data_IF_204666729514
#
_entry.id   IF_204666729514
#
_cell.length_a   1.000
_cell.length_b   1.000
_cell.length_c   1.000
_cell.angle_alpha   90.00
_cell.angle_beta   90.00
_cell.angle_gamma   90.00
#
_symmetry.space_group_name_H-M   'P 1'
#
loop_
_entity.id
_entity.type
_entity.pdbx_description
1 polymer ?
#
# COMPACT_ATOMS: atom_id res chain seq x y z
N UNK A 1 11.14 8.81 7.96
CA UNK A 1 11.33 8.95 6.20
C UNK A 1 10.35 9.35 5.36
N UNK A 2 11.25 10.43 4.69
CA UNK A 2 10.21 10.89 3.35
C UNK A 2 9.71 9.91 2.45
N UNK A 3 8.44 9.61 2.14
CA UNK A 3 8.84 8.99 0.64
C UNK A 3 9.17 9.62 -0.43
N UNK A 4 9.64 8.97 -1.24
CA UNK A 4 10.20 9.56 -2.65
C UNK A 4 9.39 8.98 -3.88
N UNK A 5 9.63 9.86 -5.05
CA UNK A 5 8.49 9.78 -6.03
C UNK A 5 9.08 8.29 -6.77
N UNK A 6 10.49 7.89 -6.85
CA UNK A 6 10.88 6.64 -7.38
C UNK A 6 10.41 5.23 -6.54
N UNK A 7 10.09 5.14 -5.40
CA UNK A 7 9.72 4.13 -4.70
C UNK A 7 8.54 3.84 -4.03
N UNK A 8 7.00 4.87 -4.62
CA UNK A 8 6.48 4.79 -4.33
C UNK A 8 4.93 4.00 -5.66
N UNK A 9 4.96 2.97 -5.61
CA UNK A 9 4.10 2.56 -6.62
C UNK A 9 2.48 2.37 -6.27
N UNK A 10 1.27 2.65 -7.15
CA UNK A 10 0.24 2.50 -6.03
C UNK A 10 -0.69 2.04 -7.40
N UNK A 11 -1.64 1.03 -7.28
CA UNK A 11 -2.29 0.56 -7.84
C UNK A 11 -3.65 0.79 -7.20
N UNK A 12 -4.96 1.07 -8.35
CA UNK A 12 -6.57 0.57 -8.05
C UNK A 12 -6.73 -0.30 -8.57
N UNK A 13 -7.53 -1.33 -8.03
CA UNK A 13 -8.28 -2.50 -8.79
C UNK A 13 -9.43 -2.53 -8.53
N UNK A 14 -10.30 -2.79 -9.33
CA UNK A 14 -11.72 -2.93 -8.96
C UNK A 14 -12.43 -4.65 -9.02
N UNK A 15 -12.78 -5.58 -7.82
CA UNK A 15 -13.24 -6.67 -7.76
C UNK A 15 -14.44 -6.85 -8.95
N UNK A 16 -14.51 -7.80 -9.41
CA UNK A 16 -15.70 -8.47 -10.37
C UNK A 16 -15.96 -9.69 -9.80
N UNK A 17 -16.93 -9.39 -9.09
CA UNK A 17 -17.47 -11.26 -8.23
C UNK A 17 -18.05 -12.17 -9.78
N UNK A 18 -18.28 -12.19 -11.07
CA UNK A 18 -18.47 -12.45 -12.15
C UNK A 18 -17.10 -13.19 -12.47
N UNK A 19 -16.27 -12.69 -12.07
CA UNK A 19 -14.45 -12.93 -12.68
C UNK A 19 -13.82 -13.91 -11.86
N UNK A 20 -14.00 -13.73 -10.35
CA UNK A 20 -13.16 -13.72 -9.03
C UNK A 20 -11.86 -12.98 -9.06
N UNK A 21 -11.88 -12.33 -10.01
CA UNK A 21 -10.18 -11.43 -9.79
C UNK A 21 -10.56 -9.90 -9.40
N UNK A 22 -9.76 -9.39 -9.11
CA UNK A 22 -9.22 -7.85 -9.47
C UNK A 22 -8.76 -7.31 -10.35
N UNK A 23 -9.06 -6.41 -10.81
CA UNK A 23 -8.49 -6.10 -12.54
C UNK A 23 -8.75 -4.39 -12.35
N UNK A 24 -7.40 -4.21 -12.97
CA UNK A 24 -6.54 -2.78 -12.72
C UNK A 24 -7.63 -1.61 -13.80
N UNK A 25 -8.58 -2.32 -14.11
CA UNK A 25 -9.91 -1.75 -15.50
C UNK A 25 -10.78 -2.48 -15.64
N UNK A 26 -12.24 -1.38 -15.68
CA UNK A 26 -13.34 -1.84 -16.01
C UNK A 26 -13.37 -2.87 -17.25
N UNK A 27 -14.55 -3.28 -17.31
CA UNK A 27 -14.76 -3.93 -18.64
C UNK A 27 -16.04 -3.46 -19.19
N UNK A 28 -16.58 -1.95 -19.30
CA UNK A 28 -18.09 -1.78 -19.71
C UNK A 28 -17.76 -0.35 -19.88
N UNK A 29 -18.46 -0.21 -20.93
CA UNK A 29 -18.70 1.93 -20.59
C UNK A 29 -17.29 2.60 -21.44
N UNK A 30 -17.55 4.01 -21.96
CA UNK A 30 -15.95 4.18 -22.36
C UNK A 30 -14.99 4.49 -21.93
N UNK A 31 -14.59 3.51 -20.32
CA UNK A 31 -13.72 3.38 -19.53
C UNK A 31 -13.02 1.86 -19.90
N UNK A 32 -13.57 1.44 -20.72
CA UNK A 32 -13.09 -0.30 -21.06
C UNK A 32 -11.84 -0.72 -21.43
N UNK A 33 -11.16 -1.46 -20.36
CA UNK A 33 -9.88 -1.67 -20.49
C UNK A 33 -9.06 -0.64 -20.71
N UNK A 34 -9.11 0.79 -20.16
CA UNK A 34 -8.60 1.73 -19.38
C UNK A 34 -7.99 1.57 -18.16
N UNK A 35 -6.86 1.69 -17.48
CA UNK A 35 -5.90 1.61 -16.42
C UNK A 35 -7.19 2.79 -15.28
N UNK A 36 -7.18 2.15 -13.86
CA UNK A 36 -8.35 2.67 -13.28
C UNK A 36 -7.11 4.35 -12.52
N UNK A 37 -6.01 3.65 -12.49
CA UNK A 37 -5.07 5.27 -12.21
C UNK A 37 -5.43 5.94 -13.26
N UNK A 38 -5.33 6.08 -14.78
CA UNK A 38 -5.79 6.70 -15.64
C UNK A 38 -7.04 7.71 -15.49
N UNK A 39 -8.01 6.86 -15.51
CA UNK A 39 -9.60 7.32 -15.50
C UNK A 39 -9.88 8.54 -13.79
N UNK A 40 -9.21 7.96 -13.11
CA UNK A 40 -8.54 9.02 -11.50
C UNK A 40 -7.98 10.04 -12.00
N UNK A 41 -7.06 10.12 -13.24
CA UNK A 41 -6.27 11.21 -13.51
C UNK A 41 -4.92 11.43 -12.27
N UNK A 42 -4.82 9.77 -11.94
CA UNK A 42 -3.37 9.60 -11.03
C UNK A 42 -2.29 9.03 -11.90
N UNK A 43 -2.31 8.88 -13.57
CA UNK A 43 -1.20 8.58 -14.76
C UNK A 43 -1.16 9.38 -15.42
N UNK A 44 -0.84 10.69 -15.51
CA UNK A 44 -0.95 11.62 -16.79
C UNK A 44 0.67 11.70 -17.09
N UNK A 45 1.38 11.92 -16.51
CA UNK A 45 2.77 12.02 -16.78
C UNK A 45 3.35 10.46 -17.31
N UNK A 46 4.52 10.72 -17.93
CA UNK A 46 5.55 9.89 -18.26
C UNK A 46 6.71 9.41 -16.82
N UNK A 47 7.35 9.23 -16.99
CA UNK A 47 9.29 9.28 -15.90
C UNK A 47 9.66 10.59 -16.83
N UNK A 48 9.51 11.20 -17.71
CA UNK A 48 10.33 12.46 -17.99
C UNK A 48 9.50 13.13 -17.53
N UNK A 49 8.32 13.79 -16.78
CA UNK A 49 7.17 14.27 -16.70
C UNK A 49 6.57 14.92 -17.95
N UNK A 50 6.55 14.10 -19.27
CA UNK A 50 5.69 14.73 -20.43
C UNK A 50 4.75 14.60 -20.03
N UNK A 51 3.31 15.55 -20.35
CA UNK A 51 1.83 14.54 -20.94
C UNK A 51 1.87 13.64 -21.10
N UNK A 52 1.91 12.63 -20.50
CA UNK A 52 2.36 10.79 -21.69
C UNK A 52 1.55 10.17 -20.59
N UNK A 53 0.73 9.26 -20.52
CA UNK A 53 0.68 8.45 -19.09
C UNK A 53 1.37 6.89 -19.44
N UNK A 54 2.11 6.70 -18.56
CA UNK A 54 3.04 5.49 -19.03
C UNK A 54 2.47 4.13 -17.84
N UNK A 55 1.24 4.46 -16.84
CA UNK A 55 0.75 3.04 -16.47
C UNK A 55 1.36 3.22 -15.13
N UNK A 56 1.60 4.36 -14.61
CA UNK A 56 1.81 4.10 -13.16
C UNK A 56 2.00 5.38 -12.64
N UNK A 57 1.74 5.31 -11.28
CA UNK A 57 0.98 6.59 -10.01
C UNK A 57 1.87 7.22 -10.53
N UNK A 58 1.49 9.00 -10.83
CA UNK A 58 2.37 10.21 -10.68
C UNK A 58 2.57 10.99 -9.30
N UNK A 59 3.61 10.17 -8.86
CA UNK A 59 3.77 10.84 -7.40
C UNK A 59 4.18 12.53 -7.37
N UNK A 60 3.55 13.29 -7.09
CA UNK A 60 3.76 14.79 -7.34
C UNK A 60 3.01 15.23 -5.93
N UNK A 61 4.06 15.68 -4.96
CA UNK A 61 3.94 16.10 -3.66
C UNK A 61 2.95 17.44 -3.38
N UNK A 62 1.94 17.30 -2.42
CA UNK A 62 1.17 17.99 -2.36
C UNK A 62 -0.12 18.03 -3.39
N UNK A 63 0.01 17.19 -4.57
CA UNK A 63 -1.41 17.26 -5.50
C UNK A 63 -1.66 15.80 -5.67
N UNK A 64 -0.80 14.84 -5.43
CA UNK A 64 -1.31 13.36 -5.80
C UNK A 64 -0.80 11.91 -4.32
N UNK A 65 0.28 13.05 -3.66
CA UNK A 65 0.54 12.69 -2.39
C UNK A 65 1.04 13.43 -1.55
N UNK A 66 0.89 12.92 -0.38
CA UNK A 66 1.03 13.98 0.61
C UNK A 66 2.41 12.93 1.69
N UNK A 67 3.44 13.23 1.50
CA UNK A 67 4.57 12.20 2.21
C UNK A 67 4.26 12.39 3.81
N UNK A 68 4.33 14.06 4.27
CA UNK A 68 4.10 14.08 5.79
C UNK A 68 2.76 13.57 6.49
N UNK A 69 2.29 13.09 5.70
CA UNK A 69 0.35 12.66 6.57
C UNK A 69 0.07 11.46 5.66
N UNK A 70 0.81 10.56 4.80
CA UNK A 70 0.70 9.38 4.77
C UNK A 70 -0.09 9.54 3.68
N UNK A 71 -0.96 10.41 3.10
CA UNK A 71 -2.19 10.58 2.09
C UNK A 71 -1.92 9.97 0.51
N UNK A 72 -2.88 9.65 0.10
CA UNK A 72 -2.95 9.86 -1.43
C UNK A 72 -4.22 10.86 -2.06
N UNK A 73 -4.05 11.88 -2.56
CA UNK A 73 -4.70 12.71 -2.71
C UNK A 73 -5.33 12.35 -4.47
N UNK A 74 -6.10 12.36 -4.44
CA UNK A 74 -7.03 12.34 -5.64
C UNK A 74 -7.46 13.95 -6.53
N UNK A 75 -7.15 14.06 -7.19
CA UNK A 75 -6.88 15.20 -8.14
C UNK A 75 -8.88 15.23 -9.12
N UNK A 76 -9.47 15.19 -8.51
CA UNK A 76 -10.47 14.93 -9.29
C UNK A 76 -11.46 14.80 -7.77
N UNK A 77 -12.70 15.37 -8.30
CA UNK A 77 -13.81 15.35 -6.94
C UNK A 77 -14.97 14.02 -7.07
N UNK A 78 -14.87 13.30 -6.22
CA UNK A 78 -15.85 11.75 -6.05
C UNK A 78 -15.11 11.10 -7.29
N UNK A 79 -13.93 10.40 -7.04
CA UNK A 79 -13.32 9.84 -7.64
C UNK A 79 -14.03 8.85 -8.49
N UNK A 80 -14.71 8.01 -7.22
CA UNK A 80 -15.20 6.64 -7.13
C UNK A 80 -16.86 6.93 -7.38
N UNK A 81 -17.47 8.02 -7.24
CA UNK A 81 -18.93 7.95 -7.42
C UNK A 81 -19.15 9.08 -9.15
N UNK A 82 -19.42 10.17 -9.21
CA UNK A 82 -19.73 11.15 -10.03
C UNK A 82 -18.68 11.40 -11.04
N UNK A 83 -17.28 11.42 -10.52
CA UNK A 83 -16.51 11.32 -11.78
C UNK A 83 -16.29 10.09 -12.38
N UNK A 84 -16.43 9.04 -11.94
CA UNK A 84 -16.40 7.67 -12.58
C UNK A 84 -17.84 7.28 -13.74
N UNK A 85 -18.64 7.83 -12.84
CA UNK A 85 -19.99 7.72 -13.45
C UNK A 85 -19.96 8.54 -15.59
N UNK A 86 -19.39 9.39 -14.95
CA UNK A 86 -18.67 10.62 -16.52
C UNK A 86 -18.03 10.00 -17.24
N UNK A 87 -16.79 9.32 -16.73
CA UNK A 87 -16.14 8.70 -17.52
C UNK A 87 -16.48 7.40 -17.91
N UNK A 88 -17.20 6.51 -17.49
CA UNK A 88 -17.71 5.36 -17.62
C UNK A 88 -19.20 6.46 -19.25
N UNK A 89 -19.93 7.25 -19.18
CA UNK A 89 -20.60 8.10 -20.01
C UNK A 89 -21.90 7.46 -20.03
N UNK A 90 -22.43 6.20 -19.53
CA UNK A 90 -23.46 5.75 -19.11
C UNK A 90 -24.37 5.25 -18.49
N UNK A 91 -25.62 5.67 -17.70
CA UNK A 91 -25.93 5.52 -16.36
C UNK A 91 -26.23 4.08 -16.04
N UNK A 92 -27.09 3.53 -16.66
CA UNK A 92 -27.43 2.11 -16.84
C UNK A 92 -25.86 0.94 -16.29
N UNK A 93 -24.94 1.57 -17.22
CA UNK A 93 -23.43 0.82 -16.71
C UNK A 93 -22.65 1.56 -15.22
N UNK A 94 -22.81 2.24 -15.23
CA UNK A 94 -22.37 2.97 -14.11
C UNK A 94 -22.62 2.87 -12.84
N UNK A 95 -24.31 2.69 -12.63
CA UNK A 95 -24.79 2.01 -11.49
C UNK A 95 -24.10 0.99 -11.08
N UNK A 96 -23.49 0.30 -11.63
CA UNK A 96 -22.84 -1.18 -11.66
C UNK A 96 -21.43 -1.12 -10.91
N UNK A 97 -20.80 0.44 -11.13
CA UNK A 97 -19.49 0.29 -10.51
C UNK A 97 -19.44 1.50 -9.68
N UNK A 98 -19.83 2.32 -9.58
CA UNK A 98 -20.13 3.84 -8.85
C UNK A 98 -20.30 3.68 -7.39
N UNK A 99 -19.80 4.21 -6.48
CA UNK A 99 -20.06 3.89 -4.58
C UNK A 99 -20.22 5.31 -4.52
N UNK A 100 -21.38 6.13 -4.98
CA UNK A 100 -21.75 7.50 -5.11
C UNK A 100 -22.08 7.72 -3.11
N UNK A 101 -22.27 7.04 -2.00
CA UNK A 101 -22.18 6.63 -0.83
C UNK A 101 -21.13 7.62 -0.13
N UNK A 102 -20.34 6.82 -0.77
CA UNK A 102 -18.76 7.34 0.01
C UNK A 102 -18.58 8.90 0.15
N UNK A 103 -19.03 9.82 -0.49
CA UNK A 103 -19.48 11.16 -0.37
C UNK A 103 -21.29 11.55 0.06
N UNK A 104 -22.01 11.21 -0.04
CA UNK A 104 -23.59 11.42 0.28
C UNK A 104 -23.82 10.74 1.29
N UNK A 105 -23.36 9.73 2.00
CA UNK A 105 -23.59 9.27 3.53
C UNK A 105 -22.56 9.28 4.51
N UNK A 106 -22.82 8.91 5.89
CA UNK A 106 -21.93 8.60 6.45
C UNK A 106 -20.67 7.63 6.32
N UNK A 107 -20.00 7.70 7.53
CA UNK A 107 -18.72 6.93 6.78
C UNK A 107 -19.33 5.16 7.31
N UNK A 108 -20.15 4.92 8.50
CA UNK A 108 -20.77 3.63 9.02
C UNK A 108 -21.76 2.97 7.65
N UNK A 109 -22.13 4.13 7.42
CA UNK A 109 -23.27 3.75 6.14
C UNK A 109 -22.72 3.13 5.17
N UNK A 110 -21.74 4.03 4.75
CA UNK A 110 -20.50 3.30 3.45
C UNK A 110 -19.86 1.80 3.73
N UNK A 111 -19.78 1.95 4.92
CA UNK A 111 -19.20 0.86 5.52
C UNK A 111 -19.83 -0.82 5.42
N UNK A 112 -21.04 -0.71 5.59
CA UNK A 112 -22.47 -1.61 5.57
C UNK A 112 -23.13 -1.46 4.17
N UNK A 113 -22.32 -1.05 2.97
CA UNK A 113 -22.78 -1.20 1.53
C UNK A 113 -21.51 -2.49 0.61
N UNK A 114 -21.51 -3.09 1.45
CA UNK A 114 -20.63 -4.30 1.17
C UNK A 114 -20.08 -4.61 -0.38
N UNK A 115 -21.55 -4.90 -0.90
CA UNK A 115 -21.78 -4.88 -2.20
C UNK A 115 -21.01 -3.97 -3.55
N UNK A 116 -21.22 -2.79 -2.85
CA UNK A 116 -20.35 -1.58 -3.49
C UNK A 116 -18.91 -1.18 -3.59
N UNK A 117 -18.35 -1.79 -2.46
CA UNK A 117 -17.33 -1.61 -2.04
C UNK A 117 -15.96 -2.60 -2.36
N UNK A 118 -16.05 -2.28 -3.90
CA UNK A 118 -15.17 -3.26 -4.72
C UNK A 118 -13.96 -2.91 -5.19
N UNK A 119 -13.79 -1.65 -4.95
CA UNK A 119 -12.30 -0.88 -5.32
C UNK A 119 -11.58 -0.99 -4.29
N UNK A 120 -10.18 -1.75 -4.96
CA UNK A 120 -8.95 -1.85 -3.81
C UNK A 120 -8.34 -0.82 -4.37
N UNK A 121 -7.14 -0.38 -2.81
CA UNK A 121 -6.23 0.88 -3.01
C UNK A 121 -5.20 -0.13 -2.66
N UNK A 122 -4.11 -0.50 -2.99
CA UNK A 122 -2.39 -0.98 -3.05
C UNK A 122 -1.60 -0.61 -3.75
N UNK A 123 -0.62 0.02 -2.26
CA UNK A 123 0.56 0.54 -2.39
C UNK A 123 1.70 -0.28 -1.62
N UNK A 124 2.64 -0.21 -2.82
CA UNK A 124 4.33 -0.89 -2.55
C UNK A 124 5.08 0.56 -2.45
N UNK A 125 5.97 0.08 -1.70
CA UNK A 125 7.07 1.32 -1.37
C UNK A 125 7.96 0.92 -0.80
N UNK A 126 9.58 1.06 -2.04
CA UNK A 126 10.61 -0.09 -2.25
C UNK A 126 11.18 1.54 -0.87
N UNK A 127 11.14 1.26 0.44
CA UNK A 127 12.65 2.08 2.04
C UNK A 127 13.51 2.13 1.51
N UNK A 128 13.93 3.11 1.09
CA UNK A 128 15.42 3.87 0.94
C UNK A 128 15.79 4.14 2.51
N UNK A 129 15.12 4.36 3.08
CA UNK A 129 15.65 4.74 4.04
C UNK A 129 15.16 3.52 5.08
N UNK A 130 15.14 2.39 4.92
CA UNK A 130 15.10 1.21 5.68
C UNK A 130 15.98 -0.19 6.11
N UNK A 131 17.28 0.15 6.07
CA UNK A 131 18.20 -0.76 6.56
C UNK A 131 17.85 -0.62 8.24
N UNK A 132 17.34 0.56 8.83
CA UNK A 132 16.99 0.32 10.26
C UNK A 132 15.25 0.04 10.18
N UNK A 133 14.86 -0.82 11.41
CA UNK A 133 13.53 -1.59 11.71
C UNK A 133 13.73 -1.23 13.44
N UNK A 134 12.92 0.14 13.42
CA UNK A 134 12.73 0.22 14.74
C UNK A 134 12.08 -1.34 15.84
N UNK A 135 12.20 -2.04 16.92
CA UNK A 135 11.73 -3.09 17.22
C UNK A 135 10.41 -2.55 18.57
N UNK A 136 9.97 -1.16 19.00
CA UNK A 136 9.34 -0.85 19.71
C UNK A 136 9.51 -0.77 21.29
N UNK A 137 10.78 -1.30 21.41
CA UNK A 137 11.38 -1.76 22.76
C UNK A 137 12.56 -0.88 23.02
N UNK A 138 12.71 -0.62 24.19
CA UNK A 138 14.40 0.27 24.73
C UNK A 138 15.28 -1.07 25.87
N UNK A 139 16.55 -0.53 26.03
CA UNK A 139 17.18 -1.20 26.82
C UNK A 139 17.19 -2.85 26.41
N UNK A 140 16.78 -3.51 25.53
CA UNK A 140 16.80 -4.78 24.61
C UNK A 140 18.08 -5.61 25.04
N UNK A 141 18.29 -7.04 25.80
CA UNK A 141 18.96 -7.79 26.39
C UNK A 141 19.90 -8.29 24.78
N UNK A 142 20.82 -7.99 24.84
CA UNK A 142 22.12 -8.65 23.73
C UNK A 142 21.96 -9.98 23.58
N UNK A 143 21.69 -10.26 22.42
CA UNK A 143 21.79 -12.00 21.61
C UNK A 143 20.31 -12.30 21.69
N UNK A 144 19.75 -11.36 22.11
CA UNK A 144 17.84 -11.33 21.92
C UNK A 144 16.90 -11.10 20.75
N UNK A 145 17.53 -10.80 19.86
CA UNK A 145 17.09 -9.92 18.48
C UNK A 145 17.97 -11.47 17.32
N UNK A 146 16.27 -12.12 17.16
CA UNK A 146 17.14 -12.88 16.09
C UNK A 146 16.01 -12.16 14.66
N UNK A 147 17.14 -11.76 13.49
CA UNK A 147 16.53 -11.42 12.25
C UNK A 147 16.51 -12.32 11.05
N UNK A 148 15.54 -12.63 10.60
CA UNK A 148 15.63 -13.56 8.83
C UNK A 148 15.21 -12.45 7.99
N UNK A 149 15.45 -13.06 6.83
CA UNK A 149 15.35 -12.49 5.73
C UNK A 149 14.85 -13.82 4.65
N UNK A 150 13.44 -13.71 4.03
CA UNK A 150 13.01 -14.68 3.18
C UNK A 150 12.77 -16.23 4.02
N UNK A 151 12.99 -16.60 5.20
CA UNK A 151 13.41 -17.43 5.82
C UNK A 151 14.57 -17.82 6.41
N UNK A 152 15.54 -17.41 5.50
CA UNK A 152 17.20 -17.72 6.11
C UNK A 152 17.73 -16.72 7.11
N UNK A 153 18.24 -16.93 8.21
CA UNK A 153 18.58 -16.31 9.64
C UNK A 153 19.82 -15.53 9.09
N UNK A 154 20.09 -14.23 9.42
CA UNK A 154 20.65 -13.40 9.11
C UNK A 154 21.65 -13.32 10.70
N UNK A 155 22.87 -12.80 9.73
CA UNK A 155 24.26 -12.93 11.42
C UNK A 155 24.33 -11.73 11.43
N UNK A 156 24.35 -11.18 13.00
CA UNK A 156 24.64 -9.83 13.55
C UNK A 156 26.20 -9.77 13.37
N UNK A 157 26.33 -8.23 13.18
CA UNK A 157 27.55 -7.81 12.76
C UNK A 157 27.79 -8.13 11.52
N UNK A 158 27.25 -8.97 10.63
CA UNK A 158 27.63 -9.30 9.21
C UNK A 158 26.44 -8.50 8.48
N UNK A 159 25.29 -9.34 8.35
CA UNK A 159 24.37 -8.99 7.92
C UNK A 159 23.46 -7.82 8.28
N UNK A 160 23.19 -7.49 9.39
CA UNK A 160 22.39 -6.81 10.18
C UNK A 160 23.44 -5.98 11.46
N UNK A 161 23.25 -5.16 12.34
CA UNK A 161 23.35 -4.54 13.66
C UNK A 161 22.33 -4.00 14.56
N UNK A 162 23.16 -4.04 15.68
CA UNK A 162 21.77 -4.23 16.56
C UNK A 162 21.98 -3.04 17.49
N UNK A 163 21.14 -1.85 17.75
CA UNK A 163 21.07 -0.93 18.57
C UNK A 163 20.22 -1.29 20.00
N UNK A 164 21.12 -2.23 20.78
CA UNK A 164 19.87 -2.81 21.81
C UNK A 164 19.38 -1.60 22.85
N UNK A 165 20.40 -0.30 23.10
CA UNK A 165 19.47 0.59 23.96
C UNK A 165 18.95 1.33 23.34
N UNK A 166 18.90 1.89 21.77
CA UNK A 166 17.73 2.44 21.67
C UNK A 166 16.51 1.32 20.37
N UNK A 167 16.42 0.34 20.47
CA UNK A 167 15.83 -0.84 20.03
C UNK A 167 15.77 -0.92 18.69
N UNK A 168 16.93 -0.03 17.55
CA UNK A 168 16.89 -0.42 16.35
C UNK A 168 17.66 -1.47 15.60
N UNK A 169 17.63 -2.36 14.73
CA UNK A 169 17.94 -3.26 13.41
C UNK A 169 18.34 -2.51 12.19
N UNK A 170 19.78 -2.75 12.11
CA UNK A 170 20.06 -1.87 10.68
C UNK A 170 20.78 -2.90 10.31
N UNK A 171 20.17 -3.21 8.79
CA UNK A 171 20.25 -4.09 7.75
C UNK A 171 21.85 -3.69 6.99
N UNK A 172 22.54 -4.31 6.88
CA UNK A 172 23.99 -4.22 6.12
C UNK A 172 24.15 -4.22 5.09
N UNK A 173 23.44 -6.19 4.60
CA UNK A 173 23.33 -6.69 3.43
C UNK A 173 22.68 -5.98 2.82
N UNK A 174 23.60 -5.16 1.93
CA UNK A 174 22.90 -4.55 0.78
C UNK A 174 21.90 -5.39 -0.44
N UNK A 175 22.17 -6.84 -0.68
CA UNK A 175 21.68 -7.40 -1.36
C UNK A 175 20.42 -7.77 -1.01
N UNK A 176 19.78 -7.77 0.47
CA UNK A 176 18.54 -8.13 0.76
C UNK A 176 17.74 -7.16 0.75
N UNK A 177 18.48 -5.82 0.78
CA UNK A 177 17.84 -4.22 1.04
C UNK A 177 17.27 -4.18 -0.63
N UNK A 178 18.53 -4.54 -1.96
CA UNK A 178 17.75 -4.27 -2.74
C UNK A 178 16.88 -5.43 -3.71
N UNK A 179 16.95 -6.22 -3.09
CA UNK A 179 15.84 -7.39 -3.86
C UNK A 179 14.69 -7.55 -3.05
N UNK A 180 14.19 -6.44 -2.06
CA UNK A 180 13.26 -5.91 -1.71
C UNK A 180 12.38 -7.25 -0.50
N UNK A 181 13.33 -8.40 -0.47
CA UNK A 181 13.39 -9.15 0.59
C UNK A 181 12.52 -8.88 2.01
N UNK A 182 11.59 -9.87 2.27
CA UNK A 182 10.86 -9.40 3.56
C UNK A 182 11.47 -10.06 4.83
N UNK A 183 12.03 -8.77 5.80
CA UNK A 183 12.76 -9.42 6.68
C UNK A 183 12.07 -9.04 8.42
N UNK A 184 12.20 -10.50 8.62
CA UNK A 184 11.49 -10.59 10.01
C UNK A 184 12.17 -10.34 11.16
N UNK A 185 12.04 -9.89 11.93
CA UNK A 185 12.84 -9.79 13.51
C UNK A 185 11.83 -9.70 14.60
N UNK A 186 12.15 -11.02 15.33
CA UNK A 186 12.03 -11.54 16.84
C UNK A 186 13.09 -10.94 17.38
N UNK A 187 12.30 -10.77 18.77
CA UNK A 187 12.94 -10.58 20.20
C UNK A 187 12.58 -12.05 20.95
N UNK A 188 13.57 -12.47 21.53
CA UNK A 188 13.27 -13.45 22.63
C UNK A 188 13.37 -13.43 24.02
N UNK A 189 12.28 -12.58 24.43
CA UNK A 189 12.34 -12.63 26.10
C UNK A 189 12.56 -13.89 26.36
N UNK A 190 14.09 -13.59 27.61
CA UNK A 190 14.02 -14.69 28.66
C UNK A 190 12.47 -14.90 29.26
N UNK A 191 11.95 -13.70 29.36
CA UNK A 191 10.49 -14.33 30.06
C UNK A 191 9.95 -15.68 29.78
N UNK A 192 9.51 -16.39 30.16
CA UNK A 192 8.78 -17.64 30.00
C UNK A 192 7.03 -17.48 29.71
N UNK A 193 7.05 -16.27 29.41
CA UNK A 193 5.15 -15.75 29.43
C UNK A 193 4.77 -14.89 28.38
N UNK A 194 5.41 -14.27 27.43
CA UNK A 194 5.23 -13.59 26.51
C UNK A 194 5.50 -13.76 25.13
N UNK A 195 4.64 -14.68 24.14
CA UNK A 195 4.96 -15.02 22.70
C UNK A 195 4.30 -13.68 22.69
N UNK A 196 4.72 -12.26 22.42
CA UNK A 196 4.44 -11.54 21.46
C UNK A 196 5.08 -11.59 19.64
N UNK A 197 4.65 -12.09 18.97
CA UNK A 197 4.91 -12.12 17.52
C UNK A 197 4.59 -10.74 17.00
N UNK A 198 5.69 -9.74 16.72
CA UNK A 198 5.46 -8.47 15.96
C UNK A 198 6.27 -9.26 14.48
N UNK A 199 5.60 -9.16 13.35
CA UNK A 199 5.72 -9.51 12.25
C UNK A 199 5.76 -7.87 11.43
N UNK A 200 7.25 -7.35 11.18
CA UNK A 200 6.98 -6.09 10.23
C UNK A 200 7.02 -6.53 9.11
N UNK A 201 6.17 -6.14 8.53
CA UNK A 201 5.51 -6.28 7.45
C UNK A 201 5.44 -5.20 6.35
N UNK A 202 7.02 -5.29 4.95
CA UNK A 202 6.76 -4.41 4.19
C UNK A 202 5.49 -3.82 3.69
N UNK A 203 5.37 -2.90 3.90
CA UNK A 203 3.35 -2.67 3.44
C UNK A 203 2.94 -2.71 2.40
N UNK A 204 2.08 -4.04 2.50
CA UNK A 204 1.17 -4.28 1.64
C UNK A 204 0.11 -4.17 2.03
N UNK A 205 -0.65 -3.35 2.41
CA UNK A 205 -2.01 -2.45 2.50
C UNK A 205 -2.50 -3.21 1.50
N UNK A 206 -2.94 -4.42 2.07
CA UNK A 206 -4.37 -4.93 1.33
C UNK A 206 -5.58 -5.28 2.13
N UNK A 207 -6.39 -4.22 2.06
CA UNK A 207 -7.98 -4.26 3.10
C UNK A 207 -8.73 -4.40 2.32
N UNK A 208 -8.99 -5.69 2.96
CA UNK A 208 -9.81 -6.88 2.76
C UNK A 208 -10.96 -6.98 3.98
N UNK A 209 -12.13 -6.00 3.08
CA UNK A 209 -13.73 -6.29 4.13
C UNK A 209 -14.38 -7.80 3.92
N UNK A 210 -13.84 -9.02 5.07
CA UNK A 210 -14.06 -9.38 5.14
C UNK A 210 -16.12 -10.12 5.68
N UNK A 211 -16.72 -10.69 4.57
CA UNK A 211 -18.19 -10.63 5.43
C UNK A 211 -17.67 -11.72 6.02
N UNK A 212 -18.28 -11.54 7.19
CA UNK A 212 -18.37 -12.56 8.25
C UNK A 212 -19.45 -11.93 9.41
N UNK A 213 -19.92 -10.98 9.56
CA UNK A 213 -21.18 -11.11 10.35
C UNK A 213 -22.34 -10.52 9.93
#
# INVERSE_FOLDING_TARGET
>A
SQMSSDKFELYIQYRNDSVGTAMQYLMEGNVKGKQLLRVMNLDRLDARNNTSPDGRFDYVEGYTANSSTGRIIFPVLEPFGSHLANAIGNSSIAEKYIFQELYDSTLVSAQEMTEKNKFVLMGKYKGSAGNEIRLNAMNIPRGSVLVTAGGATLIENVDYTVDYTMGTVTILNQSIIDSGTNVDVKLENQSMFSMQRKSLFGAHLEYEFNKDF
#
